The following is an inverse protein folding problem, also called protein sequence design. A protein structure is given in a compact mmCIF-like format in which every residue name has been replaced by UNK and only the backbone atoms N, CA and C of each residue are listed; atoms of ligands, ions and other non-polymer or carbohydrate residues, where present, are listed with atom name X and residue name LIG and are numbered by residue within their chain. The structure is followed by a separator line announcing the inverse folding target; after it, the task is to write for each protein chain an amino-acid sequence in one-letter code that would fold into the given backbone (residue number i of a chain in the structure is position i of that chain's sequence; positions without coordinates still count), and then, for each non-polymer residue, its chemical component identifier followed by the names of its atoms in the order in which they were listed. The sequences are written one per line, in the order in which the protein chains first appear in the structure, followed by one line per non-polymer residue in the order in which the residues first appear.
data_IF_497520247360
#
_entry.id   IF_497520247360
#
_cell.length_a   1.000
_cell.length_b   1.000
_cell.length_c   1.000
_cell.angle_alpha   90.00
_cell.angle_beta   90.00
_cell.angle_gamma   90.00
#
_symmetry.space_group_name_H-M   'P 1'
#
loop_
_entity.id
_entity.type
_entity.pdbx_description
1 polymer ?
#
# COMPACT_ATOMS: atom_id res chain seq x y z
N UNK A 1 -12.96 1.76 -50.05
CA UNK A 1 -11.72 2.04 -49.53
C UNK A 1 -11.38 3.12 -48.60
N UNK A 2 -11.91 3.93 -49.02
CA UNK A 2 -11.65 5.14 -48.02
C UNK A 2 -12.30 5.55 -46.57
N UNK A 3 -13.70 5.13 -46.21
CA UNK A 3 -14.46 5.28 -45.51
C UNK A 3 -13.86 3.88 -44.11
N UNK A 4 -13.18 3.13 -44.63
CA UNK A 4 -12.48 1.89 -43.45
C UNK A 4 -11.02 2.90 -42.87
N UNK A 5 -10.72 3.27 -43.02
CA UNK A 5 -9.58 4.38 -42.58
C UNK A 5 -9.96 5.65 -42.16
N UNK A 6 -11.34 6.13 -41.88
CA UNK A 6 -11.48 7.20 -41.05
C UNK A 6 -12.21 6.26 -39.63
N UNK A 7 -12.53 5.47 -39.59
CA UNK A 7 -12.97 4.44 -38.70
C UNK A 7 -11.64 3.76 -37.28
N UNK A 8 -10.51 3.74 -38.19
CA UNK A 8 -9.32 3.25 -37.76
C UNK A 8 -8.71 4.81 -36.24
N UNK A 9 -8.85 5.68 -37.13
CA UNK A 9 -8.35 7.01 -36.38
C UNK A 9 -9.28 7.32 -35.81
N UNK A 10 -10.35 7.50 -36.02
CA UNK A 10 -11.50 8.39 -34.69
C UNK A 10 -11.77 7.23 -33.27
N UNK A 11 -11.85 5.88 -33.50
CA UNK A 11 -11.62 4.84 -32.54
C UNK A 11 -10.23 5.02 -31.70
N UNK A 12 -9.01 5.16 -32.53
CA UNK A 12 -7.40 5.66 -32.02
C UNK A 12 -7.50 6.98 -31.13
N UNK A 13 -8.53 7.87 -31.47
CA UNK A 13 -8.54 9.30 -30.45
C UNK A 13 -9.63 8.75 -29.61
N UNK A 14 -10.41 8.55 -29.05
CA UNK A 14 -11.51 8.06 -28.56
C UNK A 14 -10.94 6.79 -27.11
N UNK A 15 -9.84 6.04 -27.22
CA UNK A 15 -9.13 5.50 -26.17
C UNK A 15 -8.51 6.91 -25.40
N UNK A 16 -9.14 7.15 -24.15
CA UNK A 16 -8.00 7.62 -23.11
C UNK A 16 -7.38 6.19 -22.65
N UNK A 17 -6.20 6.31 -23.14
CA UNK A 17 -5.22 5.39 -22.19
C UNK A 17 -5.51 5.24 -21.04
N UNK A 18 -6.25 4.17 -20.24
CA UNK A 18 -6.97 4.15 -19.03
C UNK A 18 -6.02 3.81 -17.89
N UNK A 19 -4.80 4.74 -18.34
CA UNK A 19 -3.57 4.41 -17.51
C UNK A 19 -3.40 5.77 -17.16
N UNK A 20 -3.67 6.98 -17.57
CA UNK A 20 -3.12 8.12 -17.40
C UNK A 20 -4.38 8.65 -16.34
N UNK A 21 -4.39 8.67 -15.58
CA UNK A 21 -4.84 9.74 -14.38
C UNK A 21 -4.09 10.68 -14.42
N UNK A 22 -4.72 12.04 -14.64
CA UNK A 22 -3.46 13.13 -14.20
C UNK A 22 -2.74 13.34 -13.38
N UNK A 23 -1.24 13.65 -13.61
CA UNK A 23 -0.36 13.60 -12.62
C UNK A 23 -0.82 14.57 -11.35
N UNK A 24 -1.95 15.57 -11.36
CA UNK A 24 -2.46 15.75 -9.85
C UNK A 24 -2.44 14.87 -8.67
N UNK A 25 -3.39 13.83 -9.67
CA UNK A 25 -3.98 12.53 -8.88
C UNK A 25 -3.27 11.78 -8.35
N UNK A 26 -2.17 11.11 -9.06
CA UNK A 26 -0.73 11.03 -8.55
C UNK A 26 -0.02 11.30 -7.40
N UNK A 27 0.28 12.63 -7.41
CA UNK A 27 0.78 13.58 -6.61
C UNK A 27 0.05 13.80 -5.33
N UNK A 28 -1.57 14.03 -5.53
CA UNK A 28 -2.52 13.85 -4.24
C UNK A 28 -2.50 12.33 -3.79
N UNK A 29 -2.53 11.49 -4.30
CA UNK A 29 -2.61 10.09 -3.52
C UNK A 29 -0.96 9.71 -2.82
N UNK A 30 -0.25 10.22 -3.33
CA UNK A 30 1.23 9.85 -2.98
C UNK A 30 0.89 11.11 -1.24
N UNK A 31 0.74 12.49 -1.37
CA UNK A 31 0.33 13.23 -0.39
C UNK A 31 -0.69 12.29 0.41
N UNK A 32 -1.70 11.94 0.24
CA UNK A 32 -2.71 11.55 1.34
C UNK A 32 -1.80 9.95 1.90
N UNK A 33 -1.56 9.04 1.13
CA UNK A 33 -0.45 7.94 1.65
C UNK A 33 0.30 8.29 2.44
N UNK A 34 1.56 9.09 2.82
CA UNK A 34 2.19 10.08 3.50
C UNK A 34 1.53 10.92 5.13
N UNK A 35 0.05 11.03 4.49
CA UNK A 35 -0.78 11.52 5.70
C UNK A 35 -1.39 10.41 6.51
N UNK A 36 -1.62 9.45 5.71
CA UNK A 36 -2.48 8.44 6.19
C UNK A 36 -1.34 7.59 7.31
N UNK A 37 -0.15 7.72 6.51
CA UNK A 37 0.78 7.16 7.85
C UNK A 37 1.59 7.80 8.66
N UNK A 38 1.70 9.18 8.71
CA UNK A 38 1.57 10.30 9.71
C UNK A 38 0.55 10.03 11.03
N UNK A 39 -1.00 10.35 10.01
CA UNK A 39 -1.87 10.26 11.18
C UNK A 39 -1.85 8.69 11.94
N UNK A 40 -1.96 7.52 11.21
CA UNK A 40 -1.04 6.43 11.94
C UNK A 40 -0.72 6.02 13.15
N UNK A 41 1.08 6.95 12.36
CA UNK A 41 1.49 6.83 13.28
C UNK A 41 1.70 7.32 15.03
N UNK A 42 1.05 8.66 14.72
CA UNK A 42 1.40 10.03 15.37
C UNK A 42 -0.49 9.43 16.60
N UNK A 43 -1.17 8.74 16.07
CA UNK A 43 -2.39 9.12 16.35
C UNK A 43 -3.77 7.67 16.52
N UNK A 44 -2.87 6.71 15.80
CA UNK A 44 -2.90 5.23 15.87
C UNK A 44 -4.57 5.50 15.28
N UNK A 45 -5.66 4.66 15.92
CA UNK A 45 -6.93 4.35 15.02
C UNK A 45 -7.46 5.95 14.94
N UNK A 46 -7.46 6.84 15.63
CA UNK A 46 -8.51 7.99 15.87
C UNK A 46 -7.86 8.74 14.81
N UNK A 47 -7.00 8.95 14.41
CA UNK A 47 -6.68 9.84 12.57
C UNK A 47 -6.47 9.06 11.75
N UNK A 48 -5.65 7.73 12.21
CA UNK A 48 -5.71 6.53 10.81
C UNK A 48 -6.85 6.82 10.31
N UNK A 49 -7.93 6.22 10.91
CA UNK A 49 -9.28 6.18 10.26
C UNK A 49 -9.95 6.85 9.47
N UNK A 50 -9.75 8.39 9.70
CA UNK A 50 -10.62 9.69 8.57
C UNK A 50 -9.55 9.73 7.43
N UNK A 51 -7.93 9.52 8.23
CA UNK A 51 -6.79 9.93 6.77
C UNK A 51 -7.11 8.76 5.66
N UNK A 52 -7.54 7.11 6.41
CA UNK A 52 -8.38 5.89 5.27
C UNK A 52 -9.34 6.53 4.43
N UNK A 53 -10.28 6.84 5.11
CA UNK A 53 -11.74 6.81 4.52
C UNK A 53 -11.75 8.20 3.59
N UNK A 54 -10.75 9.00 3.47
CA UNK A 54 -10.49 9.82 3.11
C UNK A 54 -10.01 9.33 1.65
N UNK A 55 -8.67 8.61 1.36
CA UNK A 55 -8.61 7.76 0.30
C UNK A 55 -9.42 7.10 -0.27
N UNK A 56 -10.30 6.58 0.49
CA UNK A 56 -11.19 5.59 -0.17
C UNK A 56 -12.21 6.36 -0.93
N UNK A 57 -12.54 7.21 -0.41
CA UNK A 57 -14.03 8.42 -0.58
C UNK A 57 -13.59 8.78 -1.98
N UNK A 58 -11.87 9.48 -2.11
CA UNK A 58 -11.51 9.68 -3.29
C UNK A 58 -11.05 8.61 -4.31
N UNK A 59 -11.06 7.75 -3.97
CA UNK A 59 -11.13 6.40 -5.10
C UNK A 59 -12.37 5.97 -5.54
N UNK A 60 -13.38 5.91 -4.59
CA UNK A 60 -15.00 5.99 -4.69
C UNK A 60 -15.10 7.06 -5.52
N UNK A 61 -14.83 8.36 -5.61
CA UNK A 61 -15.54 9.28 -6.57
C UNK A 61 -14.79 9.54 -7.67
N UNK A 62 -13.47 9.03 -7.78
CA UNK A 62 -13.12 8.68 -8.76
C UNK A 62 -13.48 7.26 -9.84
N UNK A 63 -14.39 6.14 -9.15
CA UNK A 63 -14.84 5.02 -10.16
C UNK A 63 -13.70 4.29 -10.02
N UNK A 64 -12.55 4.56 -9.47
CA UNK A 64 -11.23 3.56 -9.40
C UNK A 64 -11.11 2.31 -8.37
N UNK A 65 -12.42 2.33 -7.24
CA UNK A 65 -12.47 1.64 -6.57
C UNK A 65 -12.68 0.14 -6.41
N UNK A 66 -13.35 -0.35 -7.61
CA UNK A 66 -13.47 -1.02 -8.07
C UNK A 66 -12.16 -2.29 -8.84
N UNK A 67 -11.24 -1.04 -9.04
CA UNK A 67 -10.11 -1.69 -9.63
C UNK A 67 -8.98 -1.61 -8.49
N UNK A 68 -9.33 -0.80 -7.27
CA UNK A 68 -8.31 -0.72 -6.38
C UNK A 68 -8.56 -1.76 -5.76
N UNK A 69 -9.92 -2.04 -5.28
CA UNK A 69 -10.51 -3.24 -3.99
C UNK A 69 -9.47 -4.61 -4.46
N UNK A 70 -8.89 -5.29 -5.28
CA UNK A 70 -8.13 -6.60 -4.92
C UNK A 70 -7.12 -6.22 -4.38
N UNK A 71 -6.02 -5.00 -4.59
CA UNK A 71 -4.71 -4.73 -4.27
C UNK A 71 -5.12 -4.36 -2.40
N UNK A 72 -6.36 -3.40 -2.39
CA UNK A 72 -6.93 -3.52 -1.19
C UNK A 72 -7.08 -4.57 0.12
N UNK A 73 -7.75 -5.67 -0.59
CA UNK A 73 -7.97 -6.86 0.00
C UNK A 73 -7.07 -7.96 0.35
N UNK A 74 -6.23 -7.34 -0.95
CA UNK A 74 -4.69 -8.76 -0.85
C UNK A 74 -3.82 -8.03 0.25
N UNK A 75 -3.32 -7.12 -0.29
CA UNK A 75 -2.27 -6.27 0.99
C UNK A 75 -2.76 -6.09 2.74
N UNK A 76 -4.21 -5.94 2.62
CA UNK A 76 -5.01 -5.83 4.08
C UNK A 76 -4.43 -7.02 4.50
N UNK A 77 -4.63 -7.98 4.00
CA UNK A 77 -4.85 -9.83 4.72
C UNK A 77 -3.23 -9.89 4.98
N UNK A 78 -2.54 -10.01 3.73
CA UNK A 78 -1.41 -10.24 3.84
C UNK A 78 -0.58 -9.11 4.50
N UNK A 79 -0.72 -7.59 5.14
CA UNK A 79 0.12 -7.10 6.60
C UNK A 79 -1.08 -7.35 7.59
N UNK A 80 -2.20 -7.41 8.17
CA UNK A 80 -2.48 -8.19 9.20
C UNK A 80 -1.85 -9.74 9.77
N UNK A 81 -1.43 -10.48 8.33
CA UNK A 81 -0.83 -12.14 8.94
C UNK A 81 0.77 -11.23 9.20
N UNK A 82 1.80 -10.85 8.12
CA UNK A 82 2.71 -10.21 8.02
C UNK A 82 3.12 -9.41 9.72
N UNK A 83 2.38 -8.65 9.74
CA UNK A 83 2.65 -7.69 11.24
C UNK A 83 2.35 -8.22 12.58
N UNK A 84 1.11 -9.48 12.46
CA UNK A 84 0.89 -10.48 13.52
C UNK A 84 2.00 -11.49 13.87
N UNK A 85 2.26 -12.00 12.55
CA UNK A 85 3.85 -12.84 12.77
C UNK A 85 4.70 -12.01 13.73
N UNK A 86 5.28 -10.62 12.89
CA UNK A 86 6.06 -10.26 13.46
C UNK A 86 5.94 -9.44 15.03
N UNK A 87 5.27 -9.48 15.47
CA UNK A 87 4.52 -9.47 17.08
C UNK A 87 5.10 -11.00 17.53
N UNK A 88 4.56 -11.79 17.15
CA UNK A 88 4.47 -13.54 17.73
C UNK A 88 5.75 -13.76 17.39
N UNK A 89 7.02 -13.31 16.38
CA UNK A 89 8.44 -13.68 16.58
C UNK A 89 9.22 -12.69 17.19
N UNK A 90 8.84 -11.48 18.04
CA UNK A 90 9.20 -10.77 18.18
C UNK A 90 10.12 -9.76 17.61
N UNK A 91 10.00 -9.85 16.08
CA UNK A 91 10.62 -8.81 15.56
C UNK A 91 9.91 -7.09 15.68
N UNK A 92 8.86 -7.23 15.79
CA UNK A 92 8.18 -5.63 16.24
C UNK A 92 7.61 -5.90 17.52
N UNK A 93 7.45 -5.10 18.30
CA UNK A 93 6.83 -4.71 19.34
C UNK A 93 5.39 -3.50 19.16
N UNK A 94 4.40 -4.07 20.07
CA UNK A 94 3.43 -2.35 19.38
C UNK A 94 2.94 -2.62 20.71
N UNK A 95 3.15 -3.30 21.94
CA UNK A 95 2.76 -2.14 23.14
C UNK A 95 1.43 -3.22 23.39
N UNK A 96 0.44 -1.63 24.18
CA UNK A 96 -0.63 -1.63 24.23
C UNK A 96 -1.57 -1.76 23.27
N UNK A 97 -1.39 -1.47 21.62
CA UNK A 97 -1.70 -1.47 20.52
C UNK A 97 -1.95 -2.41 19.96
N UNK A 98 -1.44 -3.17 20.83
CA UNK A 98 -1.73 -4.96 19.63
C UNK A 98 -3.25 -5.41 20.10
N UNK A 99 -3.96 -5.87 19.24
CA UNK A 99 -4.64 -6.01 19.95
C UNK A 99 -5.59 -7.50 20.25
N UNK A 100 -6.16 -7.71 21.57
CA UNK A 100 -5.76 -8.92 22.37
C UNK A 100 -7.45 -9.54 21.88
N UNK A 101 -7.16 -10.65 21.35
CA UNK A 101 -8.49 -11.84 21.64
C UNK A 101 -8.69 -12.79 22.42
N UNK A 102 -9.87 -13.32 22.26
CA UNK A 102 -10.09 -14.28 23.36
C UNK A 102 -9.52 -15.40 22.98
N UNK A 103 -8.49 -16.12 24.28
CA UNK A 103 -7.77 -17.48 23.98
C UNK A 103 -6.55 -17.12 24.18
N UNK A 104 -5.89 -15.82 24.53
CA UNK A 104 -5.14 -15.03 24.91
C UNK A 104 -4.03 -15.30 23.31
N UNK A 105 -4.59 -15.08 21.91
CA UNK A 105 -4.12 -14.53 20.74
C UNK A 105 -4.11 -12.96 20.63
N UNK A 106 -2.61 -12.70 19.91
CA UNK A 106 -3.05 -10.94 20.12
C UNK A 106 -2.53 -10.72 18.59
N UNK A 107 -3.19 -9.93 17.70
CA UNK A 107 -3.17 -9.00 16.35
C UNK A 107 -2.60 -7.86 16.69
N UNK A 108 -1.77 -7.65 15.37
CA UNK A 108 -1.23 -6.53 14.84
C UNK A 108 -2.28 -5.69 15.39
N UNK A 109 -1.74 -4.12 15.46
CA UNK A 109 -3.09 -3.09 15.71
C UNK A 109 -3.80 -2.68 14.26
N UNK A 110 -4.50 -2.42 14.95
CA UNK A 110 -5.71 -1.78 13.47
C UNK A 110 -4.71 -0.99 12.92
N UNK A 111 -4.25 0.00 13.35
CA UNK A 111 -3.91 1.21 12.39
C UNK A 111 -2.90 1.04 11.59
N UNK A 112 -2.30 -0.31 12.00
CA UNK A 112 -0.72 -0.81 10.78
C UNK A 112 -1.53 -1.76 9.61
N UNK A 113 -2.90 -2.20 9.89
CA UNK A 113 -4.05 -2.79 8.99
C UNK A 113 -4.28 -1.40 8.00
N UNK A 114 -4.51 -0.40 8.70
CA UNK A 114 -5.27 0.87 8.16
C UNK A 114 -3.86 1.27 6.46
N UNK A 115 -2.67 1.28 7.24
CA UNK A 115 -1.68 1.31 6.62
C UNK A 115 -1.16 0.39 5.23
N UNK A 116 -1.72 -0.69 5.32
CA UNK A 116 -1.32 -2.12 4.15
C UNK A 116 -2.99 -1.51 3.29
N UNK A 117 -4.03 -1.02 3.85
CA UNK A 117 -5.01 -1.04 3.18
C UNK A 117 -4.75 0.74 2.25
N UNK A 118 -4.02 1.71 2.89
CA UNK A 118 -3.73 2.45 2.27
C UNK A 118 -3.01 2.39 0.83
N UNK A 119 -2.00 1.48 1.47
CA UNK A 119 -0.89 1.35 0.57
C UNK A 119 -1.18 0.89 -0.89
N UNK A 120 -2.26 -0.26 -0.28
CA UNK A 120 -3.54 -1.12 -1.61
C UNK A 120 -4.54 0.01 -2.57
N UNK A 121 -4.65 1.19 -1.51
CA UNK A 121 -5.54 2.17 -2.70
C UNK A 121 -4.46 3.25 -3.12
N UNK A 122 -3.13 2.83 -2.92
CA UNK A 122 -1.95 3.41 -4.11
C UNK A 122 -1.28 2.67 -5.13
N UNK A 123 -1.10 1.69 -5.32
CA UNK A 123 -0.64 0.66 -6.44
C UNK A 123 -1.14 1.38 -7.63
N UNK A 124 -2.04 1.42 -7.83
CA UNK A 124 -2.90 2.00 -9.39
C UNK A 124 -2.40 3.35 -9.31
N UNK A 125 -1.67 4.23 -8.63
CA UNK A 125 -1.79 5.71 -8.59
C UNK A 125 -0.43 6.33 -7.95
N UNK A 126 -0.21 6.31 -7.20
CA UNK A 126 0.93 7.38 -6.76
C UNK A 126 2.40 6.43 -6.78
N UNK A 127 2.03 4.54 -6.73
CA UNK A 127 2.46 3.37 -6.64
C UNK A 127 2.93 3.15 -8.09
N UNK A 128 2.35 3.50 -9.26
CA UNK A 128 2.34 2.87 -10.05
C UNK A 128 3.85 2.99 -11.40
N UNK A 129 4.55 3.89 -10.82
CA UNK A 129 5.84 4.03 -11.82
C UNK A 129 6.52 2.78 -10.74
N UNK A 130 6.63 2.85 -9.67
CA UNK A 130 7.09 1.17 -9.26
C UNK A 130 6.15 -0.14 -9.71
N UNK A 131 5.50 -0.32 -9.67
CA UNK A 131 4.35 -1.19 -10.65
C UNK A 131 5.22 -1.64 -11.97
N UNK A 132 4.82 -0.18 -12.84
CA UNK A 132 6.45 -0.41 -14.40
C UNK A 132 7.39 -1.28 -14.16
N UNK A 133 8.19 -0.70 -12.77
CA UNK A 133 9.72 -1.38 -12.41
C UNK A 133 9.76 -2.26 -11.36
N UNK A 134 9.23 -3.34 -11.19
CA UNK A 134 8.84 -4.54 -10.15
C UNK A 134 10.24 -4.65 -9.03
N UNK A 135 11.13 -5.49 -9.95
CA UNK A 135 12.65 -4.98 -9.16
C UNK A 135 12.86 -4.01 -8.45
N UNK A 136 13.18 -2.86 -9.07
CA UNK A 136 13.32 -1.29 -8.90
C UNK A 136 12.43 -1.22 -7.75
N UNK A 137 11.41 -1.27 -7.59
CA UNK A 137 10.04 -1.12 -6.69
C UNK A 137 9.82 -1.69 -5.30
N UNK A 138 10.29 -2.78 -5.57
CA UNK A 138 10.84 -3.89 -4.32
C UNK A 138 11.64 -3.70 -3.34
N UNK A 139 12.84 -3.01 -4.50
CA UNK A 139 14.67 -2.96 -3.56
C UNK A 139 13.95 -1.50 -2.66
N UNK A 140 13.51 -0.65 -3.50
CA UNK A 140 13.19 1.15 -3.37
C UNK A 140 12.23 0.41 -1.78
N UNK A 141 11.17 0.43 -2.19
CA UNK A 141 10.28 -0.12 -0.49
C UNK A 141 10.83 -1.15 0.26
N UNK A 142 11.82 -2.25 -0.12
CA UNK A 142 12.15 -2.78 1.43
C UNK A 142 13.57 -2.12 1.65
N UNK A 143 14.76 -1.60 1.19
CA UNK A 143 15.47 -0.91 1.61
C UNK A 143 15.08 0.34 2.69
N UNK A 144 13.94 0.91 2.09
CA UNK A 144 13.13 2.11 2.85
C UNK A 144 12.54 1.52 3.82
N UNK A 145 11.70 0.69 3.81
CA UNK A 145 10.97 -0.18 5.32
C UNK A 145 11.70 -0.10 6.61
N UNK A 146 13.02 -0.28 6.58
CA UNK A 146 13.72 0.05 8.11
C UNK A 146 13.55 1.37 8.78
N UNK A 147 13.78 2.15 7.43
CA UNK A 147 13.78 3.90 7.92
C UNK A 147 12.43 4.09 8.10
N UNK A 148 11.21 3.34 7.37
CA UNK A 148 9.62 3.55 8.13
C UNK A 148 10.01 3.13 9.95
N UNK A 149 10.26 1.77 9.79
CA UNK A 149 10.17 1.40 11.25
C UNK A 149 10.61 2.04 12.57
N UNK A 150 12.15 2.52 12.02
CA UNK A 150 12.95 3.19 12.81
C UNK A 150 12.23 4.67 12.63
N UNK A 151 11.00 5.77 12.39
CA UNK A 151 11.10 6.48 12.60
C UNK A 151 9.70 6.39 13.06
N UNK A 152 9.16 5.22 13.18
CA UNK A 152 7.95 4.79 13.82
C UNK A 152 8.00 4.27 15.40
N UNK A 153 9.03 4.23 15.61
CA UNK A 153 9.66 3.74 16.56
C UNK A 153 9.87 5.07 17.63
N UNK A 154 10.68 5.94 17.09
CA UNK A 154 11.18 7.58 17.48
C UNK A 154 9.97 8.19 17.88
N UNK A 155 8.95 7.75 17.28
CA UNK A 155 7.51 8.33 17.56
C UNK A 155 6.38 7.33 18.53
N UNK A 156 7.09 6.22 19.05
CA UNK A 156 6.32 5.54 19.94
C UNK A 156 5.06 4.84 19.51
N UNK A 157 5.24 4.52 18.85
CA UNK A 157 4.20 3.50 17.47
C UNK A 157 4.61 2.38 17.64
N UNK A 158 5.91 1.84 17.75
CA UNK A 158 6.90 0.48 17.46
C UNK A 158 7.94 0.06 18.65
N UNK A 159 8.25 -1.00 19.11
CA UNK A 159 9.43 -0.83 19.93
C UNK A 159 10.16 -2.02 18.45
N UNK A 160 11.40 -1.91 18.42
CA UNK A 160 12.46 -2.66 17.42
C UNK A 160 13.34 -3.21 18.40
N UNK A 161 12.96 -4.78 18.77
CA UNK A 161 13.64 -5.56 19.70
C UNK A 161 15.14 -5.47 19.05
N UNK A 162 15.18 -5.80 17.86
CA UNK A 162 17.27 -6.17 17.16
C UNK A 162 16.59 -5.67 16.28
N UNK A 163 17.64 -5.20 15.33
CA UNK A 163 18.55 -4.94 14.15
C UNK A 163 18.28 -5.75 12.97
N UNK A 164 18.70 -7.30 13.57
CA UNK A 164 18.78 -8.55 12.87
C UNK A 164 17.08 -9.00 12.62
N UNK A 165 16.36 -8.65 13.36
CA UNK A 165 14.73 -8.14 12.72
C UNK A 165 14.55 -7.54 11.80
N UNK A 166 14.85 -6.36 11.73
CA UNK A 166 14.55 -5.26 10.90
C UNK A 166 14.98 -5.70 9.65
N UNK A 167 16.63 -6.41 9.45
CA UNK A 167 17.02 -6.59 8.23
C UNK A 167 16.17 -7.94 7.75
N UNK A 168 15.84 -8.88 8.39
CA UNK A 168 14.93 -9.94 7.91
C UNK A 168 13.45 -9.27 7.39
N UNK A 169 13.13 -8.12 8.10
CA UNK A 169 11.53 -7.91 7.64
C UNK A 169 11.72 -7.09 6.42
N UNK A 170 12.95 -6.35 6.10
CA UNK A 170 13.59 -5.69 4.85
C UNK A 170 13.78 -6.96 3.60
N UNK A 171 13.94 -7.74 4.23
CA UNK A 171 14.06 -8.91 3.34
C UNK A 171 12.77 -9.46 2.78
N UNK A 172 11.83 -9.69 3.90
CA UNK A 172 10.39 -10.27 3.51
C UNK A 172 9.87 -9.34 2.41
N UNK A 173 10.13 -8.06 2.68
CA UNK A 173 9.34 -6.69 2.18
C UNK A 173 9.76 -6.54 0.31
N UNK A 174 11.37 -6.57 0.41
CA UNK A 174 11.86 -6.81 -0.92
C UNK A 174 11.21 -8.20 -1.72
N UNK A 175 10.57 -9.09 -1.37
CA UNK A 175 10.34 -10.23 -1.68
C UNK A 175 8.28 -10.24 -2.00
N UNK A 176 8.17 -9.70 -0.94
CA UNK A 176 6.63 -9.50 -1.21
C UNK A 176 6.36 -8.34 -2.11
N UNK A 177 6.61 -7.03 -2.07
CA UNK A 177 6.34 -6.26 -3.07
C UNK A 177 6.76 -5.91 -4.38
N UNK A 178 8.00 -7.51 -4.77
CA UNK A 178 8.70 -7.74 -6.25
C UNK A 178 7.12 -8.61 -6.09
N UNK A 179 6.63 -9.43 -5.51
CA UNK A 179 5.71 -10.50 -5.87
C UNK A 179 4.24 -9.40 -6.14
N UNK A 180 3.87 -8.26 -5.47
CA UNK A 180 2.47 -7.71 -5.54
C UNK A 180 3.01 -6.53 -6.76
N UNK A 181 3.82 -5.69 -7.09
CA UNK A 181 4.28 -5.16 -8.29
C UNK A 181 4.25 -5.97 -9.37
N UNK A 182 5.03 -6.95 -9.67
CA UNK A 182 4.92 -8.02 -10.61
C UNK A 182 3.40 -8.30 -10.81
N UNK A 183 2.18 -9.00 -10.02
CA UNK A 183 0.97 -9.31 -9.99
C UNK A 183 0.28 -8.02 -10.22
N UNK A 184 0.50 -6.95 -9.81
CA UNK A 184 -0.06 -5.49 -10.86
C UNK A 184 0.25 -5.49 -11.85
N UNK A 185 1.40 -5.44 -12.58
CA UNK A 185 1.86 -4.98 -13.41
C UNK A 185 1.51 -6.30 -14.58
N UNK A 186 0.97 -7.16 -14.29
CA UNK A 186 0.22 -8.28 -14.98
C UNK A 186 -1.15 -7.94 -15.06
N UNK A 187 -1.62 -7.73 -14.08
CA UNK A 187 -3.18 -7.27 -14.33
C UNK A 187 -3.43 -5.96 -15.10
N UNK A 188 -2.17 -4.93 -14.76
CA UNK A 188 -2.22 -3.74 -15.64
C UNK A 188 -2.35 -3.92 -17.68
N UNK A 189 -1.56 -4.83 -17.61
CA UNK A 189 -1.82 -5.77 -18.53
C UNK A 189 -2.40 -6.18 -19.73
N UNK A 190 -3.38 -6.89 -18.95
CA UNK A 190 -4.41 -7.68 -19.15
C UNK A 190 -5.77 -7.14 -19.23
N UNK A 191 -6.14 -6.00 -18.86
CA UNK A 191 -6.78 -5.00 -18.76
C UNK A 191 -7.32 -3.73 -19.82
#
# INVERSE_FOLDING_TARGET
MWVMRIKGKVADRLQPSMFSLPGRYKVANALMLKGAWLCCVLGGVVFGLPALLMMFLVSLWQKELRHDSPYVLVLGVTGLCLDTLWLHTGVLDYGSAAVALPLGFTLAPAWIVMLWLAVGLSIRHSLIFLVNRPLFGALLVGCGSPLSYLTGERFGAVVIPSMSGLLVLAAVWIVLFFAVFTWAKTRLTTD
#
